data_IF_429512502459
#
_entry.id   IF_429512502459
#
_cell.length_a   1.000
_cell.length_b   1.000
_cell.length_c   1.000
_cell.angle_alpha   90.00
_cell.angle_beta   90.00
_cell.angle_gamma   90.00
#
_symmetry.space_group_name_H-M   'P 1'
#
loop_
_entity.id
_entity.type
_entity.pdbx_description
1 polymer ?
#
# COMPACT_ATOMS: atom_id res chain seq x y z
N UNK A 1 -5.02 -8.28 5.28
CA UNK A 1 -4.93 -7.14 5.64
C UNK A 1 -5.58 -6.16 4.48
N UNK A 2 -5.79 -5.83 4.21
CA UNK A 2 -5.63 -4.36 3.46
C UNK A 2 -5.19 -2.79 3.61
N UNK A 3 -4.43 -2.12 2.68
CA UNK A 3 -3.60 -1.12 2.45
C UNK A 3 -4.03 -0.35 1.18
N UNK A 4 -4.69 0.97 1.39
CA UNK A 4 -4.79 2.11 0.42
C UNK A 4 -4.05 2.83 0.48
N UNK A 5 -3.53 3.80 -0.35
CA UNK A 5 -3.26 4.83 -0.44
C UNK A 5 -3.10 5.81 -1.67
N UNK A 6 -3.51 6.93 -1.50
CA UNK A 6 -4.27 7.89 -2.47
C UNK A 6 -2.91 8.84 -2.26
N UNK A 7 -2.44 8.91 -3.85
CA UNK A 7 -1.34 9.59 -4.10
C UNK A 7 -1.25 10.64 -5.43
N UNK A 8 0.05 11.08 -5.54
CA UNK A 8 0.07 11.90 -7.03
C UNK A 8 0.64 10.97 -7.88
N UNK A 9 0.34 10.64 -9.24
CA UNK A 9 1.00 9.79 -10.26
C UNK A 9 2.30 9.17 -10.00
N UNK A 10 2.92 10.12 -9.62
CA UNK A 10 4.51 10.06 -9.54
C UNK A 10 4.84 9.09 -8.24
N UNK A 11 3.89 9.43 -7.28
CA UNK A 11 4.19 8.59 -5.57
C UNK A 11 3.67 7.26 -5.69
N UNK A 12 2.47 7.20 -6.91
CA UNK A 12 1.90 5.67 -6.86
C UNK A 12 2.71 4.92 -7.40
N UNK A 13 3.81 5.39 -8.56
CA UNK A 13 4.45 4.06 -9.08
C UNK A 13 5.87 3.70 -8.17
N UNK A 14 6.11 4.75 -7.15
CA UNK A 14 7.01 4.37 -5.94
C UNK A 14 6.39 3.10 -5.09
N UNK A 15 5.00 3.62 -4.64
CA UNK A 15 4.55 2.97 -3.84
C UNK A 15 4.10 1.15 -4.45
N UNK A 16 3.95 1.28 -6.00
CA UNK A 16 4.66 -0.10 -6.59
C UNK A 16 4.84 -0.65 -6.67
N UNK A 17 6.70 -0.26 -6.87
CA UNK A 17 7.45 -0.78 -6.62
C UNK A 17 8.11 -0.97 -5.15
N UNK A 18 8.06 -0.35 -4.22
CA UNK A 18 8.30 -1.11 -3.06
C UNK A 18 7.07 -1.98 -2.63
N UNK A 19 5.68 -1.88 -2.78
CA UNK A 19 4.89 -3.14 -2.10
C UNK A 19 5.12 -4.27 -3.24
N UNK A 20 5.64 -3.97 -4.34
CA UNK A 20 5.35 -4.92 -5.30
C UNK A 20 6.73 -6.44 -5.19
N UNK A 21 7.73 -5.71 -4.46
CA UNK A 21 8.85 -6.82 -4.05
C UNK A 21 8.34 -7.60 -2.27
N UNK A 22 7.21 -7.54 -1.82
CA UNK A 22 7.27 -7.88 -0.68
C UNK A 22 6.25 -9.14 -0.88
N UNK A 23 7.09 -10.26 -0.44
CA UNK A 23 6.54 -11.40 -0.64
C UNK A 23 4.39 -11.26 0.09
N UNK A 24 3.85 -12.07 -0.83
CA UNK A 24 2.84 -12.18 -0.04
C UNK A 24 1.55 -10.65 -0.15
N UNK A 25 2.39 -9.86 -1.36
CA UNK A 25 1.69 -8.55 -1.65
C UNK A 25 0.98 -8.98 -2.76
N UNK A 26 -0.43 -8.56 -2.74
CA UNK A 26 -0.72 -8.71 -3.72
C UNK A 26 -1.29 -6.73 -3.99
N UNK A 27 -1.05 -6.47 -4.87
CA UNK A 27 -0.83 -4.83 -5.23
C UNK A 27 -1.93 -4.63 -6.73
N UNK A 28 -3.09 -3.93 -6.11
CA UNK A 28 -3.91 -3.31 -7.14
C UNK A 28 -3.63 -2.17 -7.44
N UNK A 29 -2.87 -1.79 -8.88
CA UNK A 29 -3.10 -0.14 -9.34
C UNK A 29 -4.59 0.62 -9.61
N UNK A 30 -4.94 0.87 -9.14
CA UNK A 30 -6.39 1.38 -9.77
C UNK A 30 -6.47 2.54 -11.21
N UNK A 31 -7.51 2.53 -11.46
CA UNK A 31 -7.60 2.89 -13.12
C UNK A 31 -7.36 4.57 -13.04
N UNK A 32 -7.78 5.40 -11.84
CA UNK A 32 -7.81 7.03 -11.68
C UNK A 32 -5.97 7.73 -11.36
N UNK A 33 -5.12 6.77 -11.78
CA UNK A 33 -4.19 7.30 -11.88
C UNK A 33 -3.24 7.53 -10.24
N UNK A 34 -4.28 7.57 -9.32
CA UNK A 34 -3.84 7.83 -8.17
C UNK A 34 -4.07 7.36 -6.96
N UNK A 35 -4.79 6.44 -7.29
CA UNK A 35 -5.12 4.93 -5.90
C UNK A 35 -4.38 3.82 -6.03
N UNK A 36 -3.69 3.31 -4.82
CA UNK A 36 -3.28 2.22 -5.00
C UNK A 36 -3.61 1.33 -3.73
N UNK A 37 -3.99 0.07 -3.92
CA UNK A 37 -4.50 -1.10 -3.15
C UNK A 37 -3.75 -2.22 -3.13
N UNK A 38 -2.90 -2.30 -1.62
CA UNK A 38 -2.71 -3.22 -1.51
C UNK A 38 -2.90 -4.68 -0.46
N UNK A 39 -3.28 -5.81 -0.76
CA UNK A 39 -3.53 -6.87 -0.28
C UNK A 39 -2.63 -7.68 0.27
N UNK A 40 -2.13 -8.01 1.95
CA UNK A 40 -1.22 -8.47 2.54
C UNK A 40 -1.54 -9.77 3.03
N UNK A 41 -1.05 -10.81 3.11
CA UNK A 41 -1.26 -12.08 3.49
C UNK A 41 -1.01 -12.21 5.07
N UNK A 42 -0.89 -13.37 5.99
CA UNK A 42 -0.70 -13.60 7.20
C UNK A 42 0.44 -12.22 7.93
N UNK A 43 1.13 -12.78 7.65
CA UNK A 43 2.60 -11.55 8.23
C UNK A 43 2.50 -10.03 7.92
N UNK A 44 1.51 -9.18 8.96
CA UNK A 44 1.00 -8.31 9.08
C UNK A 44 2.07 -7.03 9.34
N UNK A 45 3.28 -7.17 10.26
CA UNK A 45 4.60 -6.46 10.90
C UNK A 45 5.25 -5.60 9.57
N UNK A 46 5.91 -6.70 8.16
CA UNK A 46 6.39 -5.83 7.64
C UNK A 46 5.54 -5.31 6.60
N UNK A 47 4.46 -5.25 6.32
CA UNK A 47 3.98 -4.65 5.33
C UNK A 47 3.01 -3.11 6.09
N UNK A 48 3.12 -3.13 7.55
CA UNK A 48 2.67 -1.75 8.65
C UNK A 48 4.00 -1.18 8.68
N UNK A 49 5.12 -1.41 8.73
CA UNK A 49 6.30 -1.10 8.66
C UNK A 49 6.64 -0.35 7.31
N UNK A 50 6.10 -0.84 6.30
CA UNK A 50 6.12 -0.59 4.51
C UNK A 50 5.34 0.90 4.36
N UNK A 51 4.18 -0.11 5.07
CA UNK A 51 3.03 1.45 4.97
C UNK A 51 3.10 2.68 5.69
N UNK A 52 3.79 2.73 6.97
CA UNK A 52 4.18 3.76 7.59
C UNK A 52 5.63 4.38 6.84
N UNK A 53 6.47 3.76 6.49
CA UNK A 53 7.26 4.11 5.76
C UNK A 53 6.91 4.94 4.51
N UNK A 54 5.70 4.26 3.91
CA UNK A 54 5.27 4.96 2.72
C UNK A 54 4.68 6.28 2.81
N UNK A 55 3.79 6.53 4.04
CA UNK A 55 2.87 7.35 4.54
C UNK A 55 3.55 8.80 4.54
N UNK A 56 5.07 9.25 4.67
CA UNK A 56 5.86 9.73 4.49
C UNK A 56 6.40 10.19 3.40
N UNK A 57 6.06 9.49 2.29
CA UNK A 57 6.60 10.11 1.36
C UNK A 57 5.84 11.16 0.33
N UNK A 58 6.54 12.34 -0.20
CA UNK A 58 6.57 13.15 -0.64
C UNK A 58 5.42 13.17 -2.03
N UNK A 59 4.17 13.33 -1.87
CA UNK A 59 2.80 13.35 -2.63
C UNK A 59 2.15 11.37 -2.57
N UNK A 60 2.53 11.06 -1.41
CA UNK A 60 1.47 10.38 -0.80
C UNK A 60 0.74 10.91 0.19
N UNK A 61 -0.65 11.25 -0.10
CA UNK A 61 -1.77 12.19 0.63
C UNK A 61 -2.26 11.31 1.77
N UNK A 62 -3.08 10.34 1.59
CA UNK A 62 -3.58 9.78 2.97
C UNK A 62 -3.18 8.19 2.51
N UNK A 63 -3.36 7.16 3.78
CA UNK A 63 -2.93 5.68 3.72
C UNK A 63 -4.17 4.97 4.70
N UNK A 64 -4.99 3.98 4.43
CA UNK A 64 -5.86 4.00 4.89
C UNK A 64 -5.76 2.37 5.23
N UNK A 65 -5.43 1.90 6.69
CA UNK A 65 -5.07 0.46 6.94
C UNK A 65 -6.45 -0.05 7.29
N UNK A 66 -6.69 -1.37 6.77
CA UNK A 66 -7.77 -2.30 6.72
C UNK A 66 -7.57 -3.69 7.43
N UNK A 67 -7.16 -3.66 8.89
CA UNK A 67 -7.22 -5.05 9.34
C UNK A 67 -8.49 -6.00 9.34
N UNK A 68 -8.49 -6.61 8.61
CA UNK A 68 -9.83 -7.97 8.89
C UNK A 68 -9.30 -8.89 9.49
N UNK A 69 -9.95 -8.74 11.00
CA UNK A 69 -10.32 -10.50 11.64
C UNK A 69 -11.18 -11.35 10.69
N UNK A 70 -10.44 -12.22 9.82
CA UNK A 70 -11.12 -13.30 9.19
C UNK A 70 -10.72 -14.21 10.38
N UNK A 71 -12.02 -14.74 11.33
CA UNK A 71 -11.79 -15.19 12.49
C UNK A 71 -11.77 -16.71 12.32
#
# INVERSE_FOLDING_TARGET
>A
MQISFHTTPKAKEKVLCNFGQLAGATVIPTHDGAHVTVHAEEKHEDFLLAAYTASSWPGVEKVRIILQNLG
#
